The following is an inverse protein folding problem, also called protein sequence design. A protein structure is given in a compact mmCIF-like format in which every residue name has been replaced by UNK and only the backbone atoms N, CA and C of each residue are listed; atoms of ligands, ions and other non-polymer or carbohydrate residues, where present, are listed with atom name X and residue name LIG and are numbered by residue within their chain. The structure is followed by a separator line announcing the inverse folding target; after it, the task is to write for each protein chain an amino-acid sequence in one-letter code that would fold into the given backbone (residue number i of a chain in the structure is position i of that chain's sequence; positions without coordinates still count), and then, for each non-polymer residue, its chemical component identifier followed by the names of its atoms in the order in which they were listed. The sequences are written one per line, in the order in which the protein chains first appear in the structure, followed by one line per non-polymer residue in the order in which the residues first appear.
data_IF_214209853765
#
_entry.id   IF_214209853765
#
_cell.length_a   1.000
_cell.length_b   1.000
_cell.length_c   1.000
_cell.angle_alpha   90.00
_cell.angle_beta   90.00
_cell.angle_gamma   90.00
#
_symmetry.space_group_name_H-M   'P 1'
#
loop_
_entity.id
_entity.type
_entity.pdbx_description
1 polymer ?
#
# COMPACT_ATOMS: atom_id res chain seq x y z
N UNK A 1 41.13 -58.53 25.85
CA UNK A 1 39.80 -57.73 26.02
C UNK A 1 39.92 -56.53 26.65
N UNK A 2 39.64 -55.53 26.19
CA UNK A 2 38.30 -55.39 25.01
C UNK A 2 38.85 -54.09 23.68
N UNK A 3 38.10 -54.23 22.68
CA UNK A 3 37.77 -53.31 21.94
C UNK A 3 36.75 -52.27 22.24
N UNK A 4 37.04 -50.73 21.78
CA UNK A 4 35.82 -50.46 21.38
C UNK A 4 36.04 -49.46 20.54
N UNK A 5 35.88 -49.09 19.27
CA UNK A 5 35.76 -48.25 18.46
C UNK A 5 34.39 -47.41 19.21
N UNK A 6 34.32 -45.59 18.83
CA UNK A 6 33.27 -45.41 18.80
C UNK A 6 33.55 -44.14 17.72
N UNK A 7 32.16 -44.30 16.77
CA UNK A 7 32.58 -43.59 15.08
C UNK A 7 32.06 -42.04 15.89
N UNK A 8 32.28 -41.10 14.89
CA UNK A 8 32.13 -39.69 14.72
C UNK A 8 30.63 -39.79 14.30
N UNK A 9 29.41 -39.00 14.98
CA UNK A 9 28.15 -38.21 13.77
C UNK A 9 28.29 -37.14 14.80
N UNK A 10 28.16 -36.16 14.27
CA UNK A 10 27.70 -35.03 13.59
C UNK A 10 26.56 -34.69 13.70
N UNK A 11 25.35 -34.08 14.60
CA UNK A 11 24.44 -33.38 14.14
C UNK A 11 23.98 -32.27 15.19
N UNK A 12 24.75 -31.18 14.15
CA UNK A 12 23.94 -29.87 14.81
C UNK A 12 22.54 -29.92 14.93
N UNK A 13 21.94 -29.88 16.43
CA UNK A 13 20.35 -29.52 15.78
C UNK A 13 20.38 -28.49 16.60
N UNK A 14 19.54 -27.44 15.09
CA UNK A 14 19.03 -26.10 15.13
C UNK A 14 17.90 -26.30 15.94
N UNK A 15 17.74 -25.51 16.75
CA UNK A 15 16.49 -25.50 17.66
C UNK A 15 15.39 -24.71 16.87
N UNK A 16 14.53 -24.67 16.42
CA UNK A 16 13.18 -23.80 16.24
C UNK A 16 12.76 -23.22 17.12
N UNK A 17 13.64 -21.86 16.88
CA UNK A 17 12.53 -20.65 17.73
C UNK A 17 11.01 -20.56 16.89
N UNK A 18 10.29 -20.85 18.18
CA UNK A 18 9.25 -20.74 17.65
C UNK A 18 8.91 -19.21 18.05
N UNK A 19 8.68 -18.12 16.78
CA UNK A 19 8.30 -17.13 16.86
C UNK A 19 6.80 -17.10 16.55
N UNK A 20 6.14 -17.18 17.75
CA UNK A 20 4.99 -16.88 17.89
C UNK A 20 4.17 -15.54 16.86
N UNK A 21 3.30 -15.75 15.89
CA UNK A 21 3.07 -14.64 14.90
C UNK A 21 1.83 -14.20 15.52
N UNK A 22 1.75 -13.45 16.38
CA UNK A 22 0.78 -12.64 16.69
C UNK A 22 0.45 -11.76 15.46
N UNK A 23 -0.48 -12.50 14.72
CA UNK A 23 -1.66 -12.04 13.66
C UNK A 23 -2.92 -12.08 13.98
N UNK A 24 -3.77 -11.80 14.95
CA UNK A 24 -4.77 -12.06 14.69
C UNK A 24 -5.81 -12.14 13.60
N UNK A 25 -5.77 -11.71 12.46
CA UNK A 25 -6.43 -11.74 10.98
C UNK A 25 -6.49 -13.33 10.04
N UNK A 26 -6.91 -13.94 9.70
CA UNK A 26 -7.25 -14.40 8.77
C UNK A 26 -7.23 -13.96 7.51
N UNK A 27 -6.40 -13.30 6.32
CA UNK A 27 -6.37 -12.94 5.58
C UNK A 27 -6.05 -13.80 4.01
N UNK A 28 -7.65 -14.00 3.35
CA UNK A 28 -7.04 -14.65 1.97
C UNK A 28 -6.35 -13.94 1.31
N UNK A 29 -4.87 -13.97 1.10
CA UNK A 29 -4.23 -13.82 0.07
C UNK A 29 -3.93 -14.80 -0.61
N UNK A 30 -4.59 -15.29 -1.97
CA UNK A 30 -4.00 -16.39 -3.09
C UNK A 30 -2.60 -16.15 -3.12
N UNK A 31 -1.93 -17.33 -2.56
CA UNK A 31 -0.08 -17.48 -2.96
C UNK A 31 -0.01 -16.45 -3.85
N UNK A 32 1.17 -15.33 -4.00
CA UNK A 32 1.98 -15.12 -4.49
C UNK A 32 3.61 -15.70 -4.26
N UNK A 33 3.77 -16.83 -4.41
CA UNK A 33 4.66 -17.81 -4.37
C UNK A 33 5.66 -17.29 -5.61
N UNK A 34 6.45 -16.56 -5.57
CA UNK A 34 7.39 -16.54 -6.91
C UNK A 34 7.95 -15.18 -7.19
N UNK A 35 7.64 -13.87 -6.91
CA UNK A 35 8.03 -12.58 -7.12
C UNK A 35 8.77 -11.59 -5.78
N UNK A 36 8.69 -12.50 -5.18
CA UNK A 36 9.90 -11.81 -3.77
C UNK A 36 11.33 -11.35 -4.10
N UNK A 37 10.65 -10.25 -4.57
CA UNK A 37 12.37 -9.28 -3.82
C UNK A 37 12.40 -7.66 -4.49
N UNK A 38 11.34 -7.17 -5.09
CA UNK A 38 10.84 -5.58 -5.28
C UNK A 38 9.63 -5.70 -5.51
N UNK A 39 9.14 -5.23 -4.42
CA UNK A 39 7.59 -4.56 -4.94
C UNK A 39 7.14 -3.35 -4.65
N UNK A 40 8.46 -2.45 -3.82
CA UNK A 40 8.66 -0.65 -4.07
C UNK A 40 9.69 -0.59 -4.39
N UNK A 41 9.82 0.52 -5.48
CA UNK A 41 10.84 1.25 -6.23
C UNK A 41 11.02 2.71 -5.29
N UNK A 42 11.83 2.87 -4.89
CA UNK A 42 12.09 4.40 -4.49
C UNK A 42 11.66 5.82 -5.65
N UNK A 43 11.02 6.57 -5.64
CA UNK A 43 10.91 7.23 -6.77
C UNK A 43 12.12 8.03 -6.52
N UNK A 44 12.74 8.37 -5.72
CA UNK A 44 14.03 9.33 -5.66
C UNK A 44 15.13 8.77 -5.29
N UNK A 45 16.41 9.12 -5.45
CA UNK A 45 17.50 7.73 -5.49
C UNK A 45 17.46 8.41 -3.55
N UNK A 46 16.81 9.56 -3.17
CA UNK A 46 17.25 9.90 -1.65
C UNK A 46 15.89 10.25 -1.17
N UNK A 47 14.90 9.70 -1.53
CA UNK A 47 13.51 10.01 -1.25
C UNK A 47 12.60 9.13 -0.70
N UNK A 48 11.54 9.16 0.48
CA UNK A 48 11.03 8.26 1.27
C UNK A 48 9.62 7.66 0.46
N UNK A 49 9.32 8.43 -0.37
CA UNK A 49 8.71 7.94 -1.28
C UNK A 49 8.36 6.80 -2.04
N UNK A 50 7.73 5.41 -1.75
CA UNK A 50 8.12 4.49 -2.78
C UNK A 50 6.79 4.11 -3.87
N UNK A 51 7.03 3.66 -4.63
CA UNK A 51 5.68 3.54 -5.61
C UNK A 51 6.26 1.47 -5.59
N UNK A 52 4.39 1.64 -5.07
CA UNK A 52 4.43 -0.08 -4.93
C UNK A 52 3.73 -0.65 -6.25
N UNK A 53 4.05 -1.53 -6.46
CA UNK A 53 3.21 -2.67 -8.02
C UNK A 53 1.62 -2.80 -7.50
N UNK A 54 1.24 -3.35 -6.02
CA UNK A 54 -0.41 -3.03 -5.99
C UNK A 54 -0.44 -2.67 -4.71
N UNK A 55 -1.57 -1.79 -4.49
CA UNK A 55 -2.20 -0.80 -3.24
C UNK A 55 -3.59 -2.03 -3.47
N UNK A 56 -3.87 -1.82 -2.09
CA UNK A 56 -5.49 -1.89 -1.81
C UNK A 56 -5.76 -1.02 -0.81
N UNK A 57 -7.18 -1.14 -0.40
CA UNK A 57 -7.92 0.14 0.22
C UNK A 57 -8.83 -1.13 1.14
N UNK A 58 -8.77 -1.01 2.43
CA UNK A 58 -9.26 -1.56 3.33
C UNK A 58 -10.23 -0.71 3.81
N UNK A 59 -11.61 -0.66 3.64
CA UNK A 59 -12.55 -0.10 4.82
C UNK A 59 -12.68 -0.51 5.69
N UNK A 60 -12.32 0.39 7.06
CA UNK A 60 -12.52 0.07 8.30
C UNK A 60 -13.56 0.63 8.70
N UNK A 61 -14.94 0.50 9.13
CA UNK A 61 -16.28 0.61 9.71
C UNK A 61 -16.90 1.95 8.59
N UNK A 62 -16.85 2.75 9.10
CA UNK A 62 -17.08 4.39 8.21
C UNK A 62 -15.59 4.75 7.54
N UNK A 63 -14.64 4.24 7.58
CA UNK A 63 -13.31 5.01 7.33
C UNK A 63 -12.60 4.05 6.47
N UNK A 64 -11.36 3.95 5.97
CA UNK A 64 -10.99 3.69 4.86
C UNK A 64 -8.98 3.93 5.00
N UNK A 65 -8.66 2.60 4.79
CA UNK A 65 -6.93 2.70 5.49
C UNK A 65 -6.09 2.07 3.89
N UNK A 66 -5.22 3.09 3.05
CA UNK A 66 -4.11 2.15 2.41
C UNK A 66 -3.13 1.42 2.96
N UNK A 67 -3.14 0.48 1.94
CA UNK A 67 -2.16 -0.75 2.71
C UNK A 67 -1.65 -0.95 0.99
N UNK A 68 -0.18 -2.13 1.15
CA UNK A 68 0.60 -2.49 0.49
C UNK A 68 -0.30 -4.17 0.16
N UNK A 69 -0.44 -4.42 -1.13
CA UNK A 69 -1.06 -5.51 -0.80
C UNK A 69 0.14 -6.46 -1.14
N UNK A 70 1.11 -6.66 -0.83
CA UNK A 70 1.90 -7.57 -0.98
C UNK A 70 2.66 -7.33 0.63
N UNK A 71 2.07 -8.28 1.85
CA UNK A 71 2.54 -8.13 3.06
C UNK A 71 3.69 -8.29 3.31
N UNK A 72 5.09 -8.92 2.19
CA UNK A 72 6.42 -8.25 2.72
C UNK A 72 7.11 -7.28 2.67
N UNK A 73 6.08 -6.08 1.63
CA UNK A 73 6.47 -5.06 1.39
C UNK A 73 6.05 -3.76 2.12
N UNK A 74 6.91 -2.47 2.08
CA UNK A 74 6.55 -1.39 3.20
C UNK A 74 5.27 -1.01 3.16
N UNK A 75 4.43 -0.74 4.59
CA UNK A 75 3.27 -0.32 5.13
C UNK A 75 3.67 1.34 4.82
N UNK A 76 4.35 2.45 4.68
CA UNK A 76 4.12 3.35 4.96
C UNK A 76 5.32 3.85 3.60
N UNK A 77 4.68 5.65 3.32
CA UNK A 77 5.62 6.05 2.51
C UNK A 77 5.69 5.47 1.40
N UNK A 78 4.55 4.95 0.65
CA UNK A 78 4.11 4.01 -0.40
C UNK A 78 3.07 4.91 -1.00
N UNK A 79 3.18 4.68 -2.41
CA UNK A 79 2.20 5.46 -3.38
C UNK A 79 1.64 4.16 -4.68
N UNK A 80 0.86 4.41 -5.30
CA UNK A 80 0.38 3.11 -6.33
C UNK A 80 -0.67 4.10 -7.18
N UNK A 81 -0.16 4.57 -8.21
CA UNK A 81 -0.83 4.98 -9.52
C UNK A 81 -1.85 3.78 -10.05
N UNK A 82 -3.38 4.46 -9.86
CA UNK A 82 -4.06 3.98 -10.54
C UNK A 82 -4.56 3.17 -11.68
N UNK A 83 -4.71 2.07 -12.66
CA UNK A 83 -4.64 2.45 -14.17
C UNK A 83 -5.84 2.43 -14.34
N UNK A 84 -6.01 3.10 -15.15
CA UNK A 84 -6.98 4.12 -16.06
C UNK A 84 -7.14 5.15 -16.66
N UNK A 85 -8.02 5.82 -17.44
CA UNK A 85 -7.85 7.14 -17.77
C UNK A 85 -7.76 8.06 -16.87
N UNK A 86 -6.44 9.47 -16.89
CA UNK A 86 -6.02 10.22 -16.02
C UNK A 86 -5.00 9.87 -15.51
N UNK A 87 -4.78 10.39 -14.18
CA UNK A 87 -4.18 10.93 -13.18
C UNK A 87 -4.05 10.35 -11.61
N UNK A 88 -5.27 9.09 -11.43
CA UNK A 88 -5.63 8.59 -10.10
C UNK A 88 -4.17 8.28 -9.08
N UNK A 89 -4.47 8.55 -8.05
CA UNK A 89 -3.37 7.94 -6.98
C UNK A 89 -3.92 7.87 -5.86
N UNK A 90 -3.34 6.47 -4.79
CA UNK A 90 -3.47 5.95 -3.36
C UNK A 90 -1.93 6.37 -2.99
N UNK A 91 -1.88 6.94 -1.36
CA UNK A 91 -0.69 7.03 -0.74
C UNK A 91 -0.97 6.52 0.88
N UNK A 92 -0.09 6.28 1.41
CA UNK A 92 0.21 6.11 2.67
C UNK A 92 1.57 6.93 3.00
N UNK A 93 1.30 7.79 3.51
CA UNK A 93 2.50 8.51 4.07
C UNK A 93 3.11 8.81 5.50
N UNK A 94 3.79 9.02 6.07
CA UNK A 94 4.35 8.85 7.33
C UNK A 94 5.34 10.26 7.25
N UNK A 95 6.29 10.23 6.74
CA UNK A 95 7.62 11.11 6.63
C UNK A 95 6.88 12.59 5.82
N UNK A 96 7.29 13.64 6.05
CA UNK A 96 6.50 15.09 6.19
C UNK A 96 7.23 15.64 4.62
N UNK A 97 8.23 14.86 4.18
CA UNK A 97 9.18 15.12 2.62
C UNK A 97 7.93 14.07 1.54
N UNK A 98 7.31 12.87 2.19
CA UNK A 98 7.09 11.95 1.13
C UNK A 98 5.81 12.79 0.69
N UNK A 99 4.41 13.74 1.23
CA UNK A 99 3.67 14.46 0.18
C UNK A 99 3.95 15.49 -0.41
N UNK A 100 5.03 16.20 -0.24
CA UNK A 100 6.09 16.76 -1.74
C UNK A 100 6.45 15.96 -2.64
N UNK A 101 7.47 14.91 -2.18
CA UNK A 101 7.20 13.74 -3.19
C UNK A 101 5.85 13.44 -4.13
N UNK A 102 4.89 13.00 -3.42
CA UNK A 102 3.72 12.67 -4.21
C UNK A 102 3.28 13.56 -4.76
N UNK A 103 3.00 15.37 -4.41
CA UNK A 103 2.51 16.11 -5.01
C UNK A 103 3.48 16.56 -6.56
N UNK A 104 5.02 16.21 -6.65
CA UNK A 104 5.53 16.95 -7.54
C UNK A 104 5.44 15.22 -8.41
N UNK A 105 5.67 14.38 -8.06
CA UNK A 105 4.93 12.82 -8.86
C UNK A 105 3.34 13.21 -9.97
N UNK A 106 2.78 13.56 -8.82
CA UNK A 106 1.29 13.97 -9.67
C UNK A 106 1.08 14.91 -10.93
N UNK A 107 1.86 16.08 -10.32
CA UNK A 107 2.14 16.95 -11.22
C UNK A 107 3.58 16.92 -12.66
N UNK A 108 4.16 15.75 -12.47
CA UNK A 108 4.78 15.17 -13.65
C UNK A 108 4.40 14.72 -14.90
N UNK A 109 3.10 13.83 -14.32
CA UNK A 109 2.15 12.95 -14.74
C UNK A 109 1.03 14.37 -15.70
N UNK A 110 0.94 15.30 -15.04
CA UNK A 110 -0.16 15.73 -15.21
C UNK A 110 -1.22 15.64 -16.52
N UNK A 111 -2.50 15.63 -16.59
CA UNK A 111 -2.58 15.70 -18.21
C UNK A 111 -3.76 16.96 -18.71
N UNK A 112 -3.48 17.31 -19.91
CA UNK A 112 -3.92 18.49 -19.62
C UNK A 112 -5.53 18.29 -20.07
N UNK A 113 -6.12 19.21 -19.55
CA UNK A 113 -7.72 19.14 -19.34
C UNK A 113 -8.63 18.12 -18.09
N UNK A 114 -7.54 17.93 -17.01
CA UNK A 114 -8.01 17.08 -16.06
C UNK A 114 -7.40 18.32 -14.77
N UNK A 115 -8.37 17.79 -13.94
CA UNK A 115 -8.32 18.63 -12.62
C UNK A 115 -8.32 17.43 -11.51
N UNK A 116 -7.72 17.76 -10.35
CA UNK A 116 -7.98 16.86 -9.49
C UNK A 116 -8.99 17.19 -8.03
N UNK A 117 -9.28 16.51 -7.60
CA UNK A 117 -9.29 16.22 -5.96
C UNK A 117 -8.72 15.78 -4.70
N UNK A 118 -8.16 15.91 -3.63
CA UNK A 118 -7.65 15.45 -3.08
C UNK A 118 -7.81 15.36 -1.86
N UNK A 119 -8.33 14.14 -1.44
CA UNK A 119 -8.92 13.43 -0.51
C UNK A 119 -7.75 12.37 0.27
N UNK A 120 -7.90 13.34 1.71
CA UNK A 120 -6.76 12.92 2.67
C UNK A 120 -7.50 12.64 4.29
N UNK A 121 -6.78 11.82 4.52
CA UNK A 121 -7.46 10.82 6.57
C UNK A 121 -5.77 10.68 7.52
N UNK A 122 -5.95 11.27 8.21
CA UNK A 122 -5.27 11.16 9.26
C UNK A 122 -5.11 9.80 10.44
N UNK A 123 -4.60 8.71 10.17
CA UNK A 123 -4.97 7.69 10.81
C UNK A 123 -4.02 7.18 11.71
N UNK A 124 -4.04 6.46 12.88
CA UNK A 124 -3.38 6.14 14.08
C UNK A 124 -2.58 4.61 13.63
N UNK A 125 -1.87 4.70 12.93
CA UNK A 125 -1.88 2.92 12.62
C UNK A 125 -0.23 2.59 13.43
N UNK A 126 -0.81 1.82 14.14
CA UNK A 126 0.36 1.15 15.71
C UNK A 126 0.85 2.43 16.61
N UNK A 127 1.72 3.59 16.18
CA UNK A 127 1.99 4.17 17.31
C UNK A 127 2.23 5.41 16.45
N UNK A 128 2.22 5.50 15.09
CA UNK A 128 2.42 7.05 14.41
C UNK A 128 1.46 7.45 13.72
N UNK A 129 1.32 8.77 13.45
CA UNK A 129 -0.05 9.26 12.62
C UNK A 129 0.60 9.05 11.27
N UNK A 130 -0.19 8.66 10.32
CA UNK A 130 0.20 8.30 9.06
C UNK A 130 -1.63 8.87 8.15
N UNK A 131 -0.72 9.57 7.20
CA UNK A 131 -1.27 10.59 6.08
C UNK A 131 -1.90 9.77 5.34
N UNK A 132 -3.27 9.47 4.47
CA UNK A 132 -3.68 8.63 3.77
C UNK A 132 -4.39 9.57 2.45
N UNK A 133 -3.87 9.74 2.07
CA UNK A 133 -4.52 10.08 0.13
C UNK A 133 -5.01 9.30 -0.63
N UNK A 134 -5.79 9.80 -1.21
CA UNK A 134 -6.48 9.55 -2.71
C UNK A 134 -6.32 10.77 -3.68
N UNK A 135 -6.14 10.55 -4.73
CA UNK A 135 -6.12 11.04 -5.97
C UNK A 135 -6.76 10.80 -6.84
N UNK A 136 -8.03 12.00 -6.95
CA UNK A 136 -8.88 11.55 -8.05
C UNK A 136 -8.86 12.64 -8.84
N UNK A 137 -8.36 12.46 -10.24
CA UNK A 137 -8.26 13.22 -11.86
C UNK A 137 -9.84 13.05 -12.33
N UNK A 138 -10.16 13.88 -13.18
CA UNK A 138 -10.92 14.10 -13.50
C UNK A 138 -11.20 15.28 -14.78
N UNK A 139 -12.37 15.23 -15.48
CA UNK A 139 -11.87 16.22 -16.64
C UNK A 139 -12.49 17.35 -16.68
N UNK A 140 -12.18 18.57 -17.02
CA UNK A 140 -12.56 19.81 -16.61
C UNK A 140 -13.92 19.93 -17.20
N UNK A 141 -14.44 19.34 -18.19
CA UNK A 141 -15.44 19.41 -18.77
C UNK A 141 -16.71 19.11 -17.83
N UNK A 142 -16.47 17.82 -16.78
CA UNK A 142 -17.57 17.15 -16.02
C UNK A 142 -17.34 18.01 -15.07
N UNK A 143 -17.41 18.97 -14.37
CA UNK A 143 -17.68 19.90 -13.45
C UNK A 143 -17.91 19.32 -12.20
N UNK A 144 -16.80 18.25 -11.78
CA UNK A 144 -17.42 17.50 -10.55
C UNK A 144 -17.03 17.84 -9.68
N UNK A 145 -17.84 17.90 -8.56
CA UNK A 145 -17.86 18.61 -7.03
C UNK A 145 -17.38 17.42 -6.44
N UNK A 146 -16.31 17.79 -5.57
CA UNK A 146 -15.86 16.81 -4.46
C UNK A 146 -17.00 15.59 -3.80
N UNK A 147 -16.50 14.70 -3.69
CA UNK A 147 -17.37 13.43 -2.89
C UNK A 147 -17.17 14.02 -1.50
N UNK A 148 -18.35 14.43 -0.45
CA UNK A 148 -18.52 14.16 0.64
C UNK A 148 -17.52 13.16 1.64
N UNK A 149 -16.80 13.65 2.64
CA UNK A 149 -16.61 12.62 3.57
C UNK A 149 -17.70 11.93 4.65
N UNK A 150 -17.33 10.32 4.09
CA UNK A 150 -18.32 9.80 5.10
C UNK A 150 -17.97 8.20 4.45
N UNK A 151 -19.00 6.98 5.01
CA UNK A 151 -19.59 6.10 4.89
C UNK A 151 -19.17 5.50 2.87
N UNK A 152 -20.24 6.88 2.38
CA UNK A 152 -20.35 6.26 0.98
C UNK A 152 -18.98 6.78 0.30
N UNK A 153 -18.32 7.26 0.73
CA UNK A 153 -17.01 8.30 0.15
C UNK A 153 -16.31 7.12 -0.69
N UNK A 154 -15.89 6.58 -0.84
CA UNK A 154 -15.07 4.79 -1.18
C UNK A 154 -15.99 4.13 -2.31
N UNK A 155 -16.85 3.95 -1.86
CA UNK A 155 -18.46 3.78 -2.76
C UNK A 155 -18.30 4.54 -4.10
N UNK A 156 -18.35 5.70 -3.69
CA UNK A 156 -18.78 6.47 -4.64
C UNK A 156 -17.69 7.00 -5.65
N UNK A 157 -16.32 7.07 -4.71
CA UNK A 157 -15.26 6.97 -5.95
C UNK A 157 -14.68 5.77 -6.48
N UNK A 158 -14.98 4.25 -5.60
CA UNK A 158 -15.23 3.24 -6.76
C UNK A 158 -16.03 3.30 -8.23
N UNK A 159 -17.22 3.55 -7.89
CA UNK A 159 -17.87 4.24 -9.47
C UNK A 159 -17.04 5.20 -10.39
N UNK A 160 -16.50 6.01 -9.70
CA UNK A 160 -16.02 7.31 -10.44
C UNK A 160 -14.70 7.10 -11.14
N UNK A 161 -13.79 6.36 -10.41
CA UNK A 161 -12.16 6.05 -10.90
C UNK A 161 -11.98 4.81 -11.50
N UNK A 162 -11.87 4.72 -12.87
CA UNK A 162 -11.83 3.42 -13.18
C UNK A 162 -10.24 2.73 -12.51
N UNK A 163 -10.89 1.48 -12.19
CA UNK A 163 -9.82 0.84 -11.85
C UNK A 163 -10.18 0.67 -10.67
N UNK A 164 -10.72 1.70 -9.74
CA UNK A 164 -10.37 2.05 -8.08
C UNK A 164 -11.20 0.47 -7.55
N UNK A 165 -12.23 0.53 -8.03
CA UNK A 165 -12.99 -0.64 -7.46
C UNK A 165 -12.47 -2.31 -7.19
N UNK A 166 -10.99 -2.46 -8.19
CA UNK A 166 -10.40 -3.04 -7.92
C UNK A 166 -8.90 -3.59 -6.79
N UNK A 167 -9.32 -2.33 -6.04
CA UNK A 167 -8.13 -1.64 -4.53
C UNK A 167 -9.31 -2.28 -3.99
N UNK A 168 -10.46 -2.13 -3.75
CA UNK A 168 -10.95 -2.45 -2.59
C UNK A 168 -11.30 -3.97 -2.18
N UNK A 169 -10.35 -4.23 -0.70
CA UNK A 169 -10.76 -5.79 -0.19
C UNK A 169 -12.17 -5.65 -0.39
N UNK A 170 -12.16 -7.31 -0.64
CA UNK A 170 -14.00 -7.66 -0.36
C UNK A 170 -14.09 -7.27 1.13
#
# INVERSE_FOLDING_TARGET
MSQQDSESNSDGSISPTSSTSENPWPIFGRDCHHLGHLEAIPIKRSGNLKLIFKGSIEPVDEEWGICNANYHGPCTDICFKIPGPGNNWIAALVEHGSMDELVEIVQAHDTKGYKYHWYTRFDHYRTKPVQEVIVESYSEGDKRERVPEGPGMIATLAERITGFAALVAP
#
